data_IF_990801157552
#
_entry.id   IF_990801157552
#
_cell.length_a   1.000
_cell.length_b   1.000
_cell.length_c   1.000
_cell.angle_alpha   90.00
_cell.angle_beta   90.00
_cell.angle_gamma   90.00
#
_symmetry.space_group_name_H-M   'P 1'
#
loop_
_entity.id
_entity.type
_entity.pdbx_description
1 polymer ?
#
# COMPACT_ATOMS: atom_id res chain seq x y z
N UNK A 1 -0.25 -15.74 -3.74
CA UNK A 1 1.12 -16.17 -3.61
C UNK A 1 1.79 -14.92 -3.77
N UNK A 2 3.40 -14.96 -3.19
CA UNK A 2 4.02 -14.06 -3.55
C UNK A 2 5.15 -14.93 -4.91
N UNK A 3 5.65 -13.35 -5.47
CA UNK A 3 5.83 -14.04 -7.46
C UNK A 3 7.15 -12.80 -7.02
N UNK A 4 8.16 -13.91 -7.33
CA UNK A 4 9.40 -13.15 -7.32
C UNK A 4 9.94 -12.70 -8.52
N UNK A 5 9.74 -11.91 -9.44
CA UNK A 5 9.96 -11.88 -11.18
C UNK A 5 11.47 -11.31 -11.51
N UNK A 6 12.17 -10.41 -10.26
CA UNK A 6 13.53 -10.20 -10.64
C UNK A 6 14.53 -11.40 -10.82
N UNK A 7 14.64 -11.99 -9.56
CA UNK A 7 15.95 -12.87 -9.74
C UNK A 7 15.27 -14.61 -9.03
N UNK A 8 16.72 -15.46 -8.92
CA UNK A 8 16.29 -16.61 -8.50
C UNK A 8 17.69 -16.87 -7.75
N UNK A 9 17.60 -18.11 -6.56
CA UNK A 9 18.46 -18.21 -5.82
C UNK A 9 19.82 -18.78 -6.45
N UNK A 10 20.98 -18.43 -5.65
CA UNK A 10 21.72 -19.14 -6.72
C UNK A 10 22.42 -20.95 -6.80
N UNK A 11 21.16 -21.48 -6.20
CA UNK A 11 21.18 -23.28 -6.61
C UNK A 11 19.70 -23.13 -6.96
N UNK A 12 19.08 -22.40 -8.21
CA UNK A 12 18.41 -22.63 -8.81
C UNK A 12 18.49 -23.49 -9.98
N UNK A 13 17.73 -24.81 -10.53
CA UNK A 13 17.86 -25.76 -11.40
C UNK A 13 18.36 -25.07 -12.59
N UNK A 14 17.62 -24.13 -12.98
CA UNK A 14 17.72 -22.90 -14.37
C UNK A 14 20.03 -22.79 -14.54
N UNK A 15 20.90 -22.19 -13.77
CA UNK A 15 21.82 -22.46 -13.51
C UNK A 15 22.55 -23.05 -14.85
N UNK A 16 22.23 -24.21 -14.21
CA UNK A 16 23.25 -25.41 -15.66
C UNK A 16 22.43 -25.62 -16.31
N UNK A 17 20.96 -25.45 -16.60
CA UNK A 17 19.77 -25.67 -17.69
C UNK A 17 19.65 -24.68 -18.70
N UNK A 18 19.77 -23.19 -18.14
CA UNK A 18 19.40 -22.42 -19.01
C UNK A 18 20.23 -20.94 -18.70
N UNK A 19 21.48 -21.28 -18.78
CA UNK A 19 22.07 -20.14 -17.82
C UNK A 19 21.84 -18.38 -19.07
N UNK A 20 21.55 -18.94 -20.35
CA UNK A 20 21.25 -17.76 -20.87
C UNK A 20 19.85 -16.53 -19.90
N UNK A 21 19.30 -17.83 -19.38
CA UNK A 21 18.34 -17.06 -18.25
C UNK A 21 18.54 -15.97 -17.50
N UNK A 22 20.04 -15.78 -16.86
CA UNK A 22 20.79 -14.96 -16.03
C UNK A 22 22.11 -13.83 -17.21
N UNK A 23 21.87 -12.66 -16.06
CA UNK A 23 22.62 -11.57 -16.45
C UNK A 23 24.30 -11.80 -16.46
N UNK A 24 25.07 -12.12 -17.06
CA UNK A 24 26.24 -12.88 -17.35
C UNK A 24 27.25 -11.41 -16.42
N UNK A 25 27.99 -11.72 -16.38
CA UNK A 25 29.47 -11.16 -15.74
C UNK A 25 30.80 -11.16 -16.53
N UNK A 26 31.75 -10.82 -16.24
CA UNK A 26 32.99 -11.02 -17.36
C UNK A 26 34.15 -10.77 -15.49
N UNK A 27 35.39 -11.90 -15.56
CA UNK A 27 36.41 -10.99 -15.00
C UNK A 27 36.41 -10.11 -14.72
N UNK A 28 36.56 -9.21 -15.32
CA UNK A 28 36.72 -7.92 -15.31
C UNK A 28 35.60 -6.96 -14.26
N UNK A 29 34.38 -7.74 -14.42
CA UNK A 29 33.30 -7.07 -13.53
C UNK A 29 33.51 -7.32 -12.63
N UNK A 30 33.90 -8.97 -12.22
CA UNK A 30 33.82 -9.23 -10.58
C UNK A 30 35.01 -8.88 -9.92
N UNK A 31 35.78 -8.15 -10.80
CA UNK A 31 37.38 -7.79 -10.02
C UNK A 31 36.82 -6.19 -9.87
N UNK A 32 36.14 -5.51 -10.64
CA UNK A 32 35.46 -4.48 -10.35
C UNK A 32 34.60 -3.91 -9.21
N UNK A 33 33.54 -4.65 -9.23
CA UNK A 33 32.32 -4.72 -8.80
C UNK A 33 31.97 -6.04 -7.64
N UNK A 34 32.81 -6.98 -7.28
CA UNK A 34 32.61 -7.81 -6.53
C UNK A 34 31.49 -8.13 -5.59
N UNK A 35 30.84 -7.23 -5.59
CA UNK A 35 29.63 -7.46 -4.85
C UNK A 35 28.37 -7.61 -5.62
N UNK A 36 28.33 -6.90 -6.66
CA UNK A 36 27.38 -7.06 -7.99
C UNK A 36 27.57 -8.67 -8.58
N UNK A 37 28.78 -9.54 -8.61
CA UNK A 37 28.87 -10.43 -9.57
C UNK A 37 29.30 -11.86 -8.54
N UNK A 38 28.91 -12.78 -8.92
CA UNK A 38 29.24 -14.11 -8.22
C UNK A 38 29.89 -15.09 -9.13
N UNK A 39 30.94 -15.93 -9.16
CA UNK A 39 31.68 -16.91 -9.36
C UNK A 39 31.07 -17.95 -9.01
N UNK A 40 29.96 -19.27 -10.05
CA UNK A 40 29.47 -20.23 -9.85
C UNK A 40 30.23 -21.14 -11.09
N UNK A 41 30.55 -23.04 -9.93
CA UNK A 41 30.67 -24.13 -10.64
C UNK A 41 28.99 -24.71 -11.12
N UNK A 42 29.50 -24.74 -12.47
CA UNK A 42 27.85 -25.19 -13.01
C UNK A 42 28.46 -26.92 -13.43
N UNK A 43 27.66 -27.33 -13.83
CA UNK A 43 27.73 -28.95 -15.14
C UNK A 43 28.58 -28.57 -15.93
N UNK A 44 28.30 -27.33 -16.67
CA UNK A 44 28.85 -27.15 -18.01
C UNK A 44 30.24 -26.14 -18.03
N UNK A 45 30.65 -25.72 -16.31
CA UNK A 45 32.02 -25.14 -16.10
C UNK A 45 32.03 -24.05 -15.18
N UNK A 46 32.86 -23.10 -14.71
CA UNK A 46 32.56 -21.87 -14.18
C UNK A 46 31.92 -20.73 -15.17
N UNK A 47 31.08 -20.56 -14.14
CA UNK A 47 30.15 -19.18 -14.86
C UNK A 47 30.37 -17.72 -13.90
N UNK A 48 30.45 -16.58 -14.62
CA UNK A 48 30.07 -15.16 -13.87
C UNK A 48 28.72 -14.79 -13.85
N UNK A 49 28.06 -14.64 -12.78
CA UNK A 49 26.83 -13.91 -13.01
C UNK A 49 26.40 -12.60 -11.83
N UNK A 50 25.42 -12.23 -12.12
CA UNK A 50 25.37 -11.04 -11.54
C UNK A 50 24.62 -11.56 -10.40
N UNK A 51 24.31 -10.75 -9.31
CA UNK A 51 23.48 -11.15 -8.34
C UNK A 51 21.80 -10.05 -8.94
N UNK A 52 21.01 -10.43 -7.93
CA UNK A 52 19.57 -9.54 -7.80
C UNK A 52 19.93 -8.53 -7.66
N UNK A 53 19.78 -7.19 -7.96
CA UNK A 53 19.70 -6.30 -7.47
C UNK A 53 18.92 -5.06 -8.08
N UNK A 54 18.53 -3.88 -7.38
CA UNK A 54 18.13 -2.50 -8.15
C UNK A 54 19.08 -1.51 -8.47
N UNK A 55 18.50 -0.26 -8.79
CA UNK A 55 19.62 0.74 -9.54
C UNK A 55 20.48 1.25 -8.74
N UNK A 56 20.15 1.25 -7.27
CA UNK A 56 20.56 2.31 -5.78
C UNK A 56 21.28 1.78 -5.48
N UNK A 57 21.44 -0.10 -5.01
CA UNK A 57 21.89 -0.76 -4.24
C UNK A 57 22.73 -1.62 -4.80
N UNK A 58 23.63 -2.29 -3.84
CA UNK A 58 24.79 -3.10 -4.38
C UNK A 58 23.83 -4.89 -4.80
N UNK A 59 24.43 -5.71 -5.20
CA UNK A 59 23.56 -7.44 -5.14
C UNK A 59 23.27 -7.63 -4.19
N UNK A 60 22.38 -8.63 -3.80
CA UNK A 60 21.65 -9.03 -3.13
C UNK A 60 22.54 -10.40 -3.11
N UNK A 61 23.32 -10.84 -2.19
CA UNK A 61 24.36 -11.73 -2.52
C UNK A 61 23.69 -13.37 -2.42
N UNK A 62 22.40 -13.44 -1.75
CA UNK A 62 21.38 -15.07 -2.10
C UNK A 62 20.44 -14.87 -3.32
N UNK A 63 20.73 -14.04 -4.29
CA UNK A 63 20.06 -14.07 -5.63
C UNK A 63 20.96 -13.38 -6.85
N UNK A 64 20.36 -13.89 -7.72
CA UNK A 64 20.91 -14.49 -9.01
C UNK A 64 20.41 -13.53 -9.77
N UNK A 65 20.15 -12.70 -10.68
CA UNK A 65 19.39 -11.63 -11.40
C UNK A 65 18.95 -12.44 -13.14
N UNK A 66 17.52 -12.15 -13.66
CA UNK A 66 17.27 -12.82 -14.23
C UNK A 66 17.12 -11.47 -15.67
N UNK A 67 17.12 -12.38 -16.61
CA UNK A 67 17.76 -11.31 -17.63
C UNK A 67 16.67 -11.74 -18.84
N UNK A 68 15.71 -10.23 -18.71
CA UNK A 68 14.56 -10.08 -18.71
C UNK A 68 14.58 -9.32 -20.53
N UNK A 69 16.45 -9.05 -21.18
CA UNK A 69 16.39 -9.25 -22.30
C UNK A 69 16.49 -10.05 -23.45
N UNK A 70 16.13 -11.53 -22.84
CA UNK A 70 15.83 -12.80 -23.44
C UNK A 70 14.24 -13.03 -23.37
N UNK A 71 13.76 -13.12 -24.69
CA UNK A 71 12.29 -13.49 -25.07
C UNK A 71 12.19 -14.95 -24.40
N UNK A 72 13.04 -15.91 -24.45
CA UNK A 72 13.05 -17.25 -24.08
C UNK A 72 12.75 -17.12 -22.20
N UNK A 73 13.56 -16.48 -21.38
CA UNK A 73 12.66 -16.35 -19.87
C UNK A 73 11.94 -15.84 -19.70
N UNK A 74 11.22 -14.57 -21.12
CA UNK A 74 9.48 -13.94 -20.24
C UNK A 74 9.03 -14.91 -20.78
N UNK A 75 9.14 -16.21 -21.72
CA UNK A 75 8.29 -17.18 -22.17
C UNK A 75 8.07 -18.16 -20.81
N UNK A 76 9.42 -18.38 -20.16
CA UNK A 76 9.38 -19.39 -19.03
C UNK A 76 8.43 -18.55 -18.08
N UNK A 77 8.86 -17.42 -17.65
CA UNK A 77 8.12 -16.76 -16.19
C UNK A 77 6.82 -16.66 -16.64
N UNK A 78 6.24 -16.11 -17.91
CA UNK A 78 4.74 -16.42 -18.36
C UNK A 78 4.13 -17.81 -17.99
N UNK A 79 4.78 -18.87 -18.16
CA UNK A 79 4.58 -20.08 -18.10
C UNK A 79 4.25 -20.28 -16.60
N UNK A 80 4.96 -19.98 -15.61
CA UNK A 80 5.45 -20.23 -14.68
C UNK A 80 3.91 -19.11 -13.73
N UNK A 81 3.74 -18.28 -14.17
CA UNK A 81 2.93 -17.31 -13.84
C UNK A 81 1.10 -17.84 -13.73
N UNK A 82 1.06 -18.56 -14.59
CA UNK A 82 -0.10 -19.38 -15.78
C UNK A 82 0.11 -20.74 -14.81
N UNK A 83 1.25 -21.81 -14.11
CA UNK A 83 1.04 -23.14 -13.88
C UNK A 83 0.50 -22.15 -11.85
N UNK A 84 1.27 -20.78 -11.62
CA UNK A 84 0.60 -20.28 -10.31
C UNK A 84 -0.65 -19.94 -10.26
N UNK A 85 -0.79 -19.16 -11.37
CA UNK A 85 -2.30 -19.19 -11.68
C UNK A 85 -3.73 -20.49 -11.40
N UNK A 86 -3.42 -21.89 -11.60
CA UNK A 86 -3.88 -23.04 -11.28
C UNK A 86 -4.25 -23.07 -10.00
N UNK A 87 -3.29 -22.59 -9.25
CA UNK A 87 -3.03 -23.03 -7.72
C UNK A 87 -3.75 -21.65 -6.70
N UNK A 88 -4.10 -20.49 -6.71
CA UNK A 88 -4.62 -19.08 -6.13
C UNK A 88 -5.51 -18.95 -7.04
N UNK A 89 -5.99 -17.78 -6.30
CA UNK A 89 -6.98 -16.61 -6.81
C UNK A 89 -5.75 -15.13 -7.16
N UNK A 90 -4.59 -15.07 -6.80
CA UNK A 90 -3.93 -14.14 -7.58
C UNK A 90 -2.36 -13.89 -6.55
N UNK A 91 -1.56 -13.01 -6.77
CA UNK A 91 0.24 -13.16 -6.55
C UNK A 91 0.23 -11.68 -6.23
N UNK A 92 1.29 -11.61 -5.11
CA UNK A 92 1.69 -10.03 -4.86
C UNK A 92 2.99 -10.40 -5.85
N UNK A 93 3.52 -9.59 -6.73
CA UNK A 93 4.27 -9.19 -7.35
C UNK A 93 5.66 -9.07 -6.82
N UNK A 94 6.63 -8.91 -6.21
CA UNK A 94 7.65 -8.75 -5.46
C UNK A 94 8.36 -7.71 -6.24
N UNK A 95 8.92 -6.74 -6.21
CA UNK A 95 9.78 -5.59 -6.87
C UNK A 95 9.47 -5.48 -8.19
N UNK A 96 7.83 -4.93 -8.77
CA UNK A 96 7.67 -5.85 -9.55
C UNK A 96 7.71 -4.37 -10.83
N UNK A 97 8.50 -2.99 -10.37
CA UNK A 97 9.35 -1.96 -11.48
C UNK A 97 10.38 -2.79 -11.78
N UNK A 98 11.13 -3.49 -11.08
CA UNK A 98 12.42 -3.70 -11.63
C UNK A 98 12.50 -4.41 -12.69
N UNK A 99 11.46 -4.86 -13.47
CA UNK A 99 11.20 -5.45 -14.68
C UNK A 99 10.63 -4.72 -15.83
N UNK A 100 10.29 -3.09 -15.31
CA UNK A 100 9.63 -2.32 -16.21
C UNK A 100 11.08 -1.84 -17.44
N UNK A 101 10.59 -2.11 -18.35
CA UNK A 101 12.16 -1.84 -19.76
C UNK A 101 12.73 -0.63 -19.25
N UNK A 102 12.68 0.51 -18.72
CA UNK A 102 13.39 1.77 -18.48
C UNK A 102 14.16 1.49 -17.41
N UNK A 103 14.06 0.75 -16.59
CA UNK A 103 14.18 0.33 -15.01
C UNK A 103 15.21 -0.72 -15.31
N UNK A 104 15.10 -1.48 -16.27
CA UNK A 104 15.96 -2.91 -16.58
C UNK A 104 16.97 -2.41 -17.04
N UNK A 105 16.66 -1.53 -18.31
CA UNK A 105 17.70 -1.03 -19.62
C UNK A 105 18.44 0.09 -18.46
N UNK A 106 18.11 0.89 -17.59
CA UNK A 106 19.26 1.73 -16.64
C UNK A 106 19.87 0.79 -15.67
N UNK A 107 19.53 -0.39 -15.33
CA UNK A 107 20.47 -0.90 -14.53
C UNK A 107 21.77 -2.06 -15.12
N UNK A 108 21.32 -2.68 -16.12
CA UNK A 108 21.83 -3.25 -16.61
C UNK A 108 22.37 -3.09 -18.30
N UNK A 109 21.97 -2.03 -18.73
CA UNK A 109 21.69 -1.47 -20.23
C UNK A 109 21.55 -2.34 -21.40
N UNK A 110 20.87 -3.37 -20.98
CA UNK A 110 19.87 -4.64 -21.68
C UNK A 110 18.51 -4.19 -21.97
N UNK A 111 18.43 -4.14 -23.17
CA UNK A 111 16.92 -3.54 -23.74
C UNK A 111 15.76 -4.78 -23.78
N UNK A 112 14.66 -4.63 -23.00
CA UNK A 112 13.50 -5.77 -22.72
C UNK A 112 12.24 -4.98 -23.57
N UNK A 113 11.44 -5.95 -24.05
CA UNK A 113 10.02 -5.78 -24.07
C UNK A 113 9.30 -5.61 -22.74
N UNK A 114 7.79 -4.62 -22.44
CA UNK A 114 7.35 -4.89 -22.03
C UNK A 114 6.89 -6.26 -21.61
N UNK A 115 6.83 -6.61 -19.92
CA UNK A 115 6.40 -8.18 -19.61
C UNK A 115 5.28 -8.25 -19.03
N UNK A 116 4.93 -7.14 -18.08
CA UNK A 116 3.77 -7.36 -17.56
C UNK A 116 2.29 -7.53 -18.03
N UNK A 117 2.52 -6.39 -19.38
CA UNK A 117 1.30 -6.80 -20.40
C UNK A 117 0.33 -7.88 -20.78
N UNK A 118 1.59 -8.22 -21.36
CA UNK A 118 1.63 -10.01 -21.83
C UNK A 118 1.28 -10.95 -21.19
N UNK A 119 2.34 -10.82 -19.60
CA UNK A 119 1.78 -11.89 -18.48
C UNK A 119 0.65 -12.03 -18.01
N UNK A 120 0.40 -10.34 -17.45
CA UNK A 120 -1.24 -10.24 -16.73
C UNK A 120 -2.58 -10.84 -17.83
N UNK A 121 -2.02 -10.55 -19.20
CA UNK A 121 -2.94 -10.71 -20.52
C UNK A 121 -3.46 -12.51 -20.51
N UNK A 122 -2.17 -12.53 -20.27
CA UNK A 122 -2.21 -14.37 -20.81
C UNK A 122 -2.27 -15.44 -19.55
N UNK A 123 -2.23 -14.91 -18.47
CA UNK A 123 -2.66 -14.93 -16.97
C UNK A 123 -3.96 -15.43 -17.16
N UNK A 124 -4.85 -13.97 -17.29
CA UNK A 124 -6.25 -14.19 -17.15
C UNK A 124 -7.16 -14.96 -18.37
N UNK A 125 -6.42 -14.31 -19.50
CA UNK A 125 -7.02 -15.81 -20.45
C UNK A 125 -7.27 -16.78 -20.25
N UNK A 126 -6.48 -17.68 -19.31
CA UNK A 126 -6.87 -18.60 -18.40
C UNK A 126 -7.87 -18.77 -17.06
N UNK A 127 -7.45 -17.83 -16.28
CA UNK A 127 -7.93 -17.39 -15.40
C UNK A 127 -8.96 -16.25 -15.22
N UNK A 128 -9.97 -15.69 -15.54
CA UNK A 128 -10.60 -14.73 -15.54
C UNK A 128 -10.77 -14.22 -13.90
N UNK A 129 -10.17 -13.01 -13.83
CA UNK A 129 -10.59 -12.23 -12.29
C UNK A 129 -9.18 -12.78 -12.00
N UNK A 130 -8.39 -13.03 -12.37
CA UNK A 130 -6.48 -13.20 -11.62
C UNK A 130 -6.16 -11.94 -10.92
N UNK A 131 -6.18 -12.23 -9.57
CA UNK A 131 -5.47 -10.79 -9.14
C UNK A 131 -3.93 -10.50 -9.04
N UNK A 132 -3.53 -9.40 -9.48
CA UNK A 132 -2.10 -9.50 -9.70
C UNK A 132 -2.01 -7.92 -8.57
N UNK A 133 -1.23 -8.31 -7.54
CA UNK A 133 -0.34 -6.85 -6.88
C UNK A 133 0.88 -6.49 -6.79
N UNK A 134 0.97 -5.34 -7.22
CA UNK A 134 2.58 -4.57 -7.18
C UNK A 134 3.18 -4.47 -6.08
N UNK A 135 4.10 -4.97 -5.85
CA UNK A 135 4.97 -4.33 -4.56
C UNK A 135 5.84 -3.23 -5.43
N UNK A 136 5.67 -1.94 -5.34
CA UNK A 136 6.21 -0.99 -6.26
C UNK A 136 6.55 0.36 -5.43
N UNK A 137 7.88 0.75 -5.66
CA UNK A 137 8.55 2.06 -5.31
C UNK A 137 8.72 3.10 -6.69
N UNK A 138 9.13 4.50 -6.22
CA UNK A 138 9.53 5.37 -7.05
C UNK A 138 8.47 6.21 -7.64
N UNK A 139 7.39 6.62 -7.69
CA UNK A 139 6.51 7.08 -8.19
C UNK A 139 5.58 6.19 -9.66
N UNK A 140 5.71 4.82 -9.45
CA UNK A 140 5.92 3.94 -10.81
C UNK A 140 4.49 3.02 -10.79
N UNK A 141 3.79 3.49 -9.76
CA UNK A 141 2.74 2.76 -9.46
C UNK A 141 1.33 2.66 -10.22
N UNK A 142 1.09 4.29 -11.05
CA UNK A 142 0.43 4.43 -11.92
C UNK A 142 0.88 3.67 -13.30
N UNK A 143 2.16 3.63 -13.34
CA UNK A 143 2.87 2.78 -14.38
C UNK A 143 2.18 1.30 -14.46
N UNK A 144 2.48 0.56 -13.37
CA UNK A 144 2.58 -0.48 -13.36
C UNK A 144 0.95 -0.92 -13.60
N UNK A 145 -0.21 -0.14 -12.97
CA UNK A 145 -1.73 0.03 -12.77
C UNK A 145 -2.22 0.05 -14.21
N UNK A 146 -1.81 0.53 -15.22
CA UNK A 146 -1.38 1.04 -16.33
C UNK A 146 -0.97 -0.41 -17.33
N UNK A 147 0.11 -1.37 -16.75
CA UNK A 147 0.45 -2.65 -16.98
C UNK A 147 -0.60 -3.98 -16.72
N UNK A 148 -1.68 -3.37 -16.40
CA UNK A 148 -2.82 -4.55 -15.71
C UNK A 148 -2.49 -5.15 -14.24
N UNK A 149 -1.69 -4.41 -13.64
CA UNK A 149 -2.17 -4.81 -12.41
C UNK A 149 -3.34 -4.57 -11.48
N UNK A 150 -3.99 -4.95 -10.46
CA UNK A 150 -5.07 -4.39 -10.17
C UNK A 150 -5.35 -3.62 -8.70
N UNK A 151 -3.87 -3.92 -7.80
CA UNK A 151 -3.56 -2.93 -6.99
C UNK A 151 -1.70 -3.21 -7.06
N UNK A 152 -1.38 -1.73 -6.46
CA UNK A 152 -0.26 -1.05 -6.26
C UNK A 152 -0.06 -1.08 -4.74
N UNK A 153 1.34 -1.34 -4.01
CA UNK A 153 1.40 -0.56 -2.65
C UNK A 153 1.42 0.46 -2.72
N UNK A 154 0.47 1.40 -1.58
CA UNK A 154 0.58 3.27 -1.69
C UNK A 154 2.26 3.52 -0.41
N UNK A 155 3.35 3.42 -0.96
CA UNK A 155 4.07 3.48 0.08
C UNK A 155 4.64 5.01 0.19
N UNK A 156 3.89 5.12 -0.83
CA UNK A 156 4.20 7.42 -0.72
C UNK A 156 3.30 7.82 0.61
N UNK A 157 1.72 6.93 0.69
CA UNK A 157 1.00 7.25 1.68
C UNK A 157 1.44 7.27 3.53
N UNK A 158 2.21 5.41 3.34
CA UNK A 158 2.76 4.75 4.02
C UNK A 158 3.52 6.15 4.80
N UNK A 159 4.70 6.45 3.80
CA UNK A 159 5.68 8.01 4.06
C UNK A 159 5.28 8.94 4.76
N UNK A 160 4.43 9.43 4.10
CA UNK A 160 3.65 10.76 4.62
C UNK A 160 3.02 10.35 6.01
N UNK A 161 2.78 9.44 6.06
CA UNK A 161 1.66 9.17 7.37
C UNK A 161 3.23 9.31 8.24
N UNK A 162 3.96 8.50 8.28
CA UNK A 162 5.16 8.50 8.76
C UNK A 162 5.98 9.90 9.41
N UNK A 163 5.86 10.71 8.62
CA UNK A 163 6.51 12.18 8.46
C UNK A 163 5.76 12.85 10.19
N UNK A 164 4.31 12.50 9.90
CA UNK A 164 3.52 13.17 10.58
C UNK A 164 2.95 14.09 10.53
N UNK A 165 2.84 15.02 8.84
CA UNK A 165 1.88 16.14 8.55
C UNK A 165 0.90 15.75 7.83
N UNK A 166 -0.72 16.65 7.95
CA UNK A 166 -1.20 16.37 8.03
C UNK A 166 -1.63 16.98 6.07
N UNK A 167 -0.91 17.76 5.71
CA UNK A 167 -1.16 18.38 4.21
C UNK A 167 -0.49 17.55 2.94
N UNK A 168 0.59 17.05 3.32
CA UNK A 168 0.91 16.09 2.39
C UNK A 168 0.01 14.92 2.29
N UNK A 169 -0.28 14.47 3.88
CA UNK A 169 -1.31 13.15 3.43
C UNK A 169 -2.69 13.69 2.94
N UNK A 170 -2.96 14.79 3.18
CA UNK A 170 -4.65 15.34 2.50
C UNK A 170 -3.77 15.32 1.05
N UNK A 171 -3.17 15.98 0.50
CA UNK A 171 -2.71 16.12 -0.61
C UNK A 171 -2.65 14.75 -1.47
N UNK A 172 -1.87 13.55 -0.95
CA UNK A 172 -2.14 12.44 -1.65
C UNK A 172 -3.85 11.95 -1.89
N UNK A 173 -5.18 12.25 -1.57
CA UNK A 173 -5.69 12.16 -1.68
C UNK A 173 -6.28 12.69 -2.53
N UNK A 174 -6.13 13.77 -3.20
CA UNK A 174 -6.25 14.33 -4.02
C UNK A 174 -6.10 14.13 -5.99
N UNK A 175 -5.15 12.05 -6.17
CA UNK A 175 -5.35 11.81 -7.35
C UNK A 175 -6.60 11.50 -7.12
N UNK A 176 -6.79 10.97 -8.62
CA UNK A 176 -8.29 10.26 -8.89
C UNK A 176 -8.74 9.14 -8.44
N UNK A 177 -9.68 8.96 -8.40
CA UNK A 177 -10.67 7.24 -7.47
C UNK A 177 -9.65 6.55 -8.60
N UNK A 178 -9.44 6.49 -9.91
CA UNK A 178 -9.14 5.46 -10.99
C UNK A 178 -7.89 4.99 -10.50
N UNK A 179 -7.10 5.66 -9.66
CA UNK A 179 -5.67 5.48 -8.85
C UNK A 179 -6.17 5.09 -7.42
N UNK A 180 -6.59 5.54 -6.76
CA UNK A 180 -6.91 5.36 -5.25
C UNK A 180 -7.92 3.89 -5.36
N UNK A 181 -8.51 3.57 -5.74
CA UNK A 181 -9.53 2.51 -5.33
C UNK A 181 -7.91 1.25 -6.09
N UNK A 182 -6.81 1.38 -6.70
CA UNK A 182 -6.26 0.49 -6.49
C UNK A 182 -4.64 0.89 -5.96
N UNK A 183 -4.87 1.48 -5.13
CA UNK A 183 -3.36 1.51 -3.94
C UNK A 183 -4.33 0.44 -3.05
N UNK A 184 -3.38 -0.48 -2.63
CA UNK A 184 -2.60 -1.32 -1.74
C UNK A 184 -2.73 -0.42 -0.16
N UNK A 185 -3.45 0.01 1.08
CA UNK A 185 -2.92 0.79 2.04
C UNK A 185 -2.54 0.00 3.05
N UNK A 186 -1.35 -0.29 3.30
CA UNK A 186 -1.00 -0.84 4.57
C UNK A 186 -0.07 0.56 5.67
N UNK A 187 0.04 -0.17 7.00
CA UNK A 187 0.75 0.67 7.46
C UNK A 187 1.97 0.09 8.28
N UNK A 188 2.44 -1.08 7.58
CA UNK A 188 3.45 -2.07 8.20
C UNK A 188 3.07 -3.35 7.03
N UNK A 189 4.38 -4.11 6.32
CA UNK A 189 4.84 -5.28 5.83
C UNK A 189 5.88 -5.88 6.12
N UNK A 190 6.24 -6.76 5.26
CA UNK A 190 7.89 -7.50 5.74
C UNK A 190 9.05 -6.23 5.87
N UNK A 191 9.17 -5.40 4.95
CA UNK A 191 10.26 -4.83 4.61
C UNK A 191 10.18 -3.67 5.69
N UNK A 192 8.93 -3.26 6.03
CA UNK A 192 8.85 -1.90 6.73
C UNK A 192 9.05 -1.93 8.20
N UNK A 193 9.13 -1.05 8.73
CA UNK A 193 9.27 -0.95 10.57
C UNK A 193 7.99 -1.89 10.80
N UNK A 194 7.99 -1.89 11.88
CA UNK A 194 6.31 -2.63 12.66
C UNK A 194 5.75 -1.10 13.01
N UNK A 195 4.52 -0.78 12.54
CA UNK A 195 3.52 0.55 13.01
C UNK A 195 3.57 1.27 14.29
N UNK A 196 3.57 -0.41 14.98
CA UNK A 196 3.65 -0.29 16.57
C UNK A 196 5.04 -0.09 17.19
N UNK A 197 6.06 0.26 16.65
CA UNK A 197 7.38 0.62 16.51
C UNK A 197 7.74 2.20 16.32
N UNK A 198 6.70 2.49 15.24
CA UNK A 198 7.30 3.48 14.51
C UNK A 198 6.43 4.92 14.75
N UNK A 199 5.09 4.55 15.33
CA UNK A 199 4.14 5.67 15.86
C UNK A 199 3.88 5.30 17.14
N UNK A 200 3.91 6.60 18.05
CA UNK A 200 3.05 6.52 19.45
C UNK A 200 1.38 6.09 18.93
N UNK A 201 0.75 5.46 19.97
CA UNK A 201 -0.92 5.14 20.15
C UNK A 201 -1.66 5.76 19.60
N UNK A 202 -1.83 6.85 19.84
CA UNK A 202 -2.31 8.12 19.12
C UNK A 202 -2.35 8.01 17.82
N UNK A 203 -1.13 8.10 17.45
CA UNK A 203 -0.54 7.99 15.87
C UNK A 203 -0.94 7.53 15.18
N UNK A 204 -0.46 6.17 15.55
CA UNK A 204 -1.16 4.76 14.99
C UNK A 204 -2.25 4.67 14.50
N UNK A 205 -3.16 4.61 15.86
CA UNK A 205 -4.86 4.69 15.75
C UNK A 205 -4.75 5.94 14.62
N UNK A 206 -4.83 7.07 14.53
CA UNK A 206 -5.08 8.43 13.54
C UNK A 206 -4.68 7.74 12.43
N UNK A 207 -3.49 7.45 11.84
CA UNK A 207 -3.12 6.89 10.59
C UNK A 207 -3.98 5.45 10.30
N UNK A 208 -4.12 4.74 11.53
CA UNK A 208 -5.07 3.55 10.54
C UNK A 208 -6.44 4.00 10.31
N UNK A 209 -6.95 4.78 10.62
CA UNK A 209 -8.08 5.47 10.46
C UNK A 209 -8.32 6.22 9.17
N UNK A 210 -7.42 6.72 8.93
CA UNK A 210 -6.82 7.56 7.14
C UNK A 210 -5.98 6.76 6.29
N UNK A 211 -5.62 5.42 6.54
CA UNK A 211 -4.86 4.25 5.57
C UNK A 211 -6.39 3.30 5.50
N UNK A 212 -6.99 3.38 6.53
CA UNK A 212 -7.91 1.66 6.07
C UNK A 212 -9.73 2.17 6.13
N UNK A 213 -9.40 3.52 6.32
CA UNK A 213 -10.98 4.19 5.82
C UNK A 213 -11.09 5.21 4.52
N UNK A 214 -9.88 5.38 4.16
CA UNK A 214 -9.78 5.30 2.34
C UNK A 214 -9.99 4.15 1.16
N UNK A 215 -10.27 4.31 -0.13
CA UNK A 215 -10.88 4.02 -0.80
C UNK A 215 -9.25 3.01 -1.11
N UNK A 216 -9.46 1.67 -1.65
CA UNK A 216 -7.87 0.59 -1.92
C UNK A 216 -8.27 -0.68 -1.38
N UNK A 217 -7.50 -1.18 -1.23
CA UNK A 217 -6.71 -2.60 -0.73
C UNK A 217 -6.59 -2.56 0.72
N UNK A 218 -7.30 -2.96 1.36
CA UNK A 218 -7.02 -2.90 3.13
C UNK A 218 -6.19 -3.47 3.23
N UNK A 219 -4.84 -3.82 3.33
CA UNK A 219 -3.61 -4.33 3.42
C UNK A 219 -3.03 -4.54 4.99
N UNK A 220 -3.19 -5.69 5.38
CA UNK A 220 -2.72 -5.76 7.22
C UNK A 220 -1.72 -6.42 7.24
N UNK A 221 -0.83 -6.53 7.97
CA UNK A 221 0.59 -7.06 8.18
C UNK A 221 -0.14 -8.30 9.34
N UNK A 222 0.60 -9.42 9.67
CA UNK A 222 0.45 -10.36 10.38
C UNK A 222 1.10 -9.62 11.84
N UNK A 223 0.37 -9.82 13.18
CA UNK A 223 0.89 -9.05 14.29
C UNK A 223 0.68 -7.40 14.64
N UNK A 224 -0.10 -6.98 13.49
CA UNK A 224 -0.12 -5.14 13.37
C UNK A 224 -1.41 -5.20 14.56
N UNK A 225 -2.62 -5.91 14.62
CA UNK A 225 -3.48 -6.18 15.24
C UNK A 225 -3.19 -6.35 16.70
N UNK A 226 -1.86 -7.37 17.44
CA UNK A 226 -1.27 -7.19 18.40
C UNK A 226 -0.44 -6.31 18.89
N UNK A 227 -0.19 -5.49 17.85
CA UNK A 227 0.72 -4.31 18.28
C UNK A 227 2.30 -4.63 18.43
N UNK A 228 2.75 -5.78 17.68
CA UNK A 228 3.81 -6.63 17.53
C UNK A 228 4.88 -5.47 17.46
N UNK A 229 6.25 -5.35 18.30
CA UNK A 229 7.36 -4.04 17.50
C UNK A 229 8.55 -4.73 16.80
N UNK A 230 8.40 -5.81 16.36
CA UNK A 230 10.00 -6.43 16.46
C UNK A 230 9.53 -7.29 14.80
N UNK A 231 10.20 -6.21 13.80
CA UNK A 231 10.32 -6.94 12.72
C UNK A 231 11.42 -8.18 12.57
N UNK A 232 10.58 -8.87 11.67
CA UNK A 232 11.29 -10.45 11.58
C UNK A 232 11.79 -10.23 9.86
N UNK A 233 13.19 -10.55 10.16
CA UNK A 233 14.09 -10.92 9.02
C UNK A 233 12.93 -12.16 8.06
N UNK A 234 13.08 -12.14 6.65
CA UNK A 234 12.94 -12.67 6.34
C UNK A 234 13.23 -14.49 6.53
N UNK A 235 14.87 -14.05 6.22
CA UNK A 235 16.02 -14.99 6.67
C UNK A 235 15.67 -16.23 7.91
N UNK A 236 14.94 -15.07 9.05
CA UNK A 236 14.71 -16.06 10.27
C UNK A 236 13.19 -16.53 10.34
N UNK A 237 13.08 -17.78 10.12
CA UNK A 237 11.75 -18.26 10.19
C UNK A 237 11.00 -18.53 11.75
N UNK A 238 11.86 -17.41 12.41
CA UNK A 238 11.24 -17.42 14.15
C UNK A 238 10.91 -15.98 14.29
N UNK A 239 10.02 -15.37 15.36
CA UNK A 239 9.74 -14.04 15.99
C UNK A 239 10.19 -14.64 17.25
N UNK A 240 10.46 -13.59 18.15
CA UNK A 240 10.04 -13.07 19.32
C UNK A 240 8.81 -13.40 19.98
N UNK A 241 8.63 -13.72 21.26
CA UNK A 241 7.10 -13.89 21.42
C UNK A 241 6.82 -12.25 22.49
N UNK A 242 5.84 -11.27 21.59
CA UNK A 242 5.72 -9.89 22.31
C UNK A 242 4.45 -10.33 23.02
N UNK A 243 4.39 -9.80 24.05
CA UNK A 243 3.01 -9.32 25.07
C UNK A 243 1.89 -8.48 23.86
N UNK A 244 0.52 -9.15 23.79
CA UNK A 244 -0.65 -8.01 23.18
C UNK A 244 -0.46 -6.42 23.77
N UNK A 245 -0.89 -6.11 22.87
CA UNK A 245 -0.42 -4.50 23.33
C UNK A 245 -2.24 -4.48 23.48
N UNK A 246 -3.35 -4.35 24.42
CA UNK A 246 -4.80 -4.53 24.36
C UNK A 246 -5.75 -3.31 23.72
N UNK A 247 -4.82 -2.40 24.05
CA UNK A 247 -5.33 -0.99 23.94
C UNK A 247 -5.14 -0.75 21.82
N UNK A 248 -4.28 -1.46 21.17
CA UNK A 248 -4.37 -1.80 19.63
C UNK A 248 -5.25 -2.75 19.06
N UNK A 249 -5.39 -3.43 19.82
CA UNK A 249 -6.03 -4.92 19.53
C UNK A 249 -7.77 -4.37 20.05
N UNK A 250 -7.90 -3.80 20.91
CA UNK A 250 -9.65 -3.27 20.91
C UNK A 250 -10.35 -2.10 19.97
N UNK A 251 -9.10 -1.38 19.76
CA UNK A 251 -8.86 -0.48 18.40
C UNK A 251 -9.43 -1.16 17.06
N UNK A 252 -8.23 -2.16 16.81
CA UNK A 252 -8.60 -3.10 15.63
C UNK A 252 -9.73 -3.73 15.63
N UNK A 253 -10.12 -4.21 16.40
CA UNK A 253 -11.63 -5.03 16.71
C UNK A 253 -12.49 -3.93 15.92
N UNK A 254 -12.66 -3.16 17.18
CA UNK A 254 -13.83 -2.00 16.54
C UNK A 254 -13.21 -1.47 15.07
N UNK A 255 -12.49 -0.94 14.67
CA UNK A 255 -12.42 -0.38 13.02
C UNK A 255 -12.59 -1.67 12.47
N UNK A 256 -12.05 -3.20 12.27
CA UNK A 256 -12.49 -4.10 11.51
C UNK A 256 -14.36 -4.05 11.70
N UNK A 257 -14.64 -4.27 12.60
CA UNK A 257 -16.34 -3.89 12.69
C UNK A 257 -16.95 -2.79 11.70
N UNK A 258 -16.19 -1.68 11.98
CA UNK A 258 -16.71 -0.58 10.85
C UNK A 258 -16.55 -0.90 9.83
N UNK A 259 -15.12 -1.08 9.31
CA UNK A 259 -14.89 -2.11 8.01
C UNK A 259 -15.27 -2.87 6.79
N UNK A 260 -16.78 -3.48 8.17
CA UNK A 260 -17.09 -4.35 7.72
C UNK A 260 -18.66 -3.89 6.83
N UNK A 261 -19.23 -2.92 7.33
CA UNK A 261 -20.31 -2.12 6.95
C UNK A 261 -20.30 -2.00 5.36
N UNK A 262 -21.41 -1.68 4.89
CA UNK A 262 -21.76 -2.06 3.09
C UNK A 262 -21.02 -0.68 2.61
N UNK A 263 -21.62 0.11 3.54
CA UNK A 263 -20.98 2.12 3.04
C UNK A 263 -19.49 1.95 2.48
N UNK A 264 -19.23 1.31 3.90
CA UNK A 264 -17.56 0.95 3.48
C UNK A 264 -16.33 0.23 2.76
N UNK A 265 -17.55 -0.31 2.01
CA UNK A 265 -16.96 -1.63 0.73
C UNK A 265 -17.57 -1.30 -0.82
N UNK A 266 -18.80 -0.20 -0.72
CA UNK A 266 -19.26 -0.76 -1.76
C UNK A 266 -19.82 1.23 -2.00
N UNK A 267 -19.59 2.13 -1.10
CA UNK A 267 -19.73 3.62 -1.02
C UNK A 267 -19.01 4.23 -2.03
N UNK A 268 -19.80 5.66 -2.45
CA UNK A 268 -18.97 6.47 -2.85
C UNK A 268 -18.35 7.02 -1.88
N UNK A 269 -16.84 7.53 -2.05
CA UNK A 269 -16.08 7.97 -1.20
C UNK A 269 -15.77 9.66 -1.72
N UNK A 270 -15.51 10.44 -1.25
CA UNK A 270 -15.55 11.64 -1.72
C UNK A 270 -14.37 12.42 -0.11
N UNK A 271 -13.13 12.84 -0.73
CA UNK A 271 -12.46 13.97 -0.04
C UNK A 271 -13.58 15.36 0.45
N UNK A 272 -13.31 15.50 1.66
CA UNK A 272 -14.02 16.81 2.03
C UNK A 272 -12.68 18.01 2.31
N UNK A 273 -13.62 18.91 2.17
CA UNK A 273 -12.39 20.58 2.31
C UNK A 273 -12.88 20.92 4.25
N UNK A 274 -11.85 21.36 4.88
CA UNK A 274 -11.85 21.92 5.77
C UNK A 274 -11.84 23.33 5.85
N UNK A 275 -12.53 24.37 6.55
CA UNK A 275 -12.53 25.47 6.46
C UNK A 275 -11.91 26.16 7.89
N UNK A 276 -11.28 27.33 8.35
CA UNK A 276 -11.19 27.76 9.49
C UNK A 276 -12.58 27.97 10.13
N UNK A 277 -12.45 27.59 11.45
CA UNK A 277 -13.23 27.79 12.33
C UNK A 277 -13.64 29.26 12.67
N UNK A 278 -12.82 30.17 12.86
CA UNK A 278 -12.89 32.07 12.69
C UNK A 278 -11.94 32.34 11.85
N UNK A 279 -11.71 33.48 11.55
CA UNK A 279 -10.73 34.07 10.87
C UNK A 279 -9.02 34.20 11.88
N UNK A 280 -8.50 33.49 10.81
CA UNK A 280 -6.93 33.60 11.34
C UNK A 280 -6.57 32.02 11.91
N UNK A 281 -7.33 31.28 12.28
CA UNK A 281 -7.41 29.78 12.43
C UNK A 281 -6.88 28.77 11.49
N UNK A 282 -5.63 28.63 11.61
CA UNK A 282 -4.70 28.08 10.80
C UNK A 282 -4.87 26.48 10.84
N UNK A 283 -5.61 25.99 12.07
CA UNK A 283 -5.70 24.33 12.40
C UNK A 283 -6.37 24.01 11.63
N UNK A 284 -7.07 24.53 10.87
CA UNK A 284 -7.88 23.89 9.38
C UNK A 284 -7.08 22.87 8.44
N UNK A 285 -5.92 23.39 8.57
CA UNK A 285 -4.54 22.60 7.92
C UNK A 285 -4.33 21.20 8.08
N UNK A 286 -4.64 21.12 9.88
CA UNK A 286 -4.03 20.11 10.20
C UNK A 286 -5.55 18.57 9.90
N UNK A 287 -6.16 19.04 9.59
CA UNK A 287 -7.67 17.96 9.32
C UNK A 287 -7.26 17.47 8.11
N UNK A 288 -7.39 15.79 8.08
CA UNK A 288 -8.05 15.31 6.76
C UNK A 288 -9.49 14.86 7.14
N UNK A 289 -10.35 15.14 6.25
CA UNK A 289 -11.94 14.83 5.91
C UNK A 289 -12.64 14.12 5.14
N UNK A 290 -13.02 12.59 4.95
CA UNK A 290 -13.71 12.49 3.96
C UNK A 290 -14.93 11.62 4.46
N UNK A 291 -15.84 11.50 3.12
CA UNK A 291 -16.66 10.55 4.05
C UNK A 291 -17.38 9.62 2.80
N UNK A 292 -18.12 8.46 3.19
CA UNK A 292 -18.76 7.80 1.98
C UNK A 292 -20.08 7.75 2.84
N UNK A 293 -20.96 7.62 0.96
CA UNK A 293 -22.08 7.38 0.52
C UNK A 293 -22.65 6.29 -0.01
N UNK A 294 -23.49 5.42 1.18
CA UNK A 294 -24.37 4.24 0.61
C UNK A 294 -25.39 4.54 -0.55
N UNK A 295 -25.55 3.40 -1.04
CA UNK A 295 -26.68 3.37 -2.30
C UNK A 295 -28.10 3.34 -1.75
N UNK A 296 -27.78 3.35 -0.34
CA UNK A 296 -29.43 3.18 0.31
C UNK A 296 -29.59 4.86 0.97
N UNK A 297 -28.32 5.68 0.75
CA UNK A 297 -28.95 6.99 1.11
C UNK A 297 -27.52 7.30 2.46
N UNK A 298 -27.24 5.97 3.37
CA UNK A 298 -26.27 6.12 4.52
C UNK A 298 -25.30 6.97 4.21
N UNK A 299 -24.80 7.29 5.55
CA UNK A 299 -23.89 8.45 5.45
C UNK A 299 -22.75 8.36 6.47
N UNK A 300 -21.58 7.85 5.87
CA UNK A 300 -20.73 8.07 7.15
C UNK A 300 -18.96 9.22 6.95
N UNK A 301 -18.78 9.51 7.85
CA UNK A 301 -18.12 10.75 7.85
C UNK A 301 -17.06 10.43 8.58
N UNK A 302 -15.78 10.16 8.14
CA UNK A 302 -14.33 10.36 8.86
C UNK A 302 -13.43 11.57 9.00
N UNK A 303 -13.19 11.96 10.04
CA UNK A 303 -12.73 13.17 10.53
C UNK A 303 -11.55 13.37 11.62
N UNK A 304 -10.07 13.28 10.83
CA UNK A 304 -8.90 12.85 11.82
C UNK A 304 -8.20 14.56 11.74
N UNK A 305 -8.07 14.71 13.31
CA UNK A 305 -6.89 15.46 13.21
C UNK A 305 -5.37 15.35 13.42
N UNK A 306 -4.66 15.08 12.07
CA UNK A 306 -3.31 14.62 12.23
C UNK A 306 -2.31 15.66 12.26
N UNK A 307 -2.04 15.94 13.36
CA UNK A 307 -1.40 16.53 13.98
C UNK A 307 -1.03 16.31 16.03
N UNK A 308 0.23 16.95 16.43
CA UNK A 308 0.53 17.21 17.32
C UNK A 308 -0.22 17.97 18.64
N UNK A 309 -1.31 18.99 18.45
CA UNK A 309 -1.96 19.54 18.89
C UNK A 309 -3.70 19.62 18.59
N UNK A 310 -4.04 20.35 19.69
CA UNK A 310 -5.77 20.39 19.83
C UNK A 310 -5.59 21.11 18.82
N UNK A 311 -6.53 20.74 17.78
CA UNK A 311 -7.18 21.52 16.28
C UNK A 311 -8.80 22.05 16.03
N UNK A 312 -9.48 22.77 15.40
CA UNK A 312 -10.80 22.86 15.14
C UNK A 312 -10.77 23.71 13.42
N UNK A 313 -11.78 22.73 13.26
CA UNK A 313 -12.33 23.48 11.70
C UNK A 313 -14.09 23.20 11.57
N UNK A 314 -13.94 24.24 10.67
CA UNK A 314 -15.87 23.23 9.70
C UNK A 314 -15.45 22.36 8.91
N UNK A 315 -16.00 20.75 8.76
CA UNK A 315 -16.13 20.10 7.85
C UNK A 315 -17.20 20.37 6.56
N UNK A 316 -16.84 20.52 5.17
CA UNK A 316 -18.30 20.78 4.29
C UNK A 316 -18.83 19.47 4.21
N UNK A 317 -20.20 19.28 4.68
CA UNK A 317 -20.90 18.29 4.60
C UNK A 317 -21.85 17.94 3.14
N UNK A 318 -21.28 17.34 2.40
CA UNK A 318 -21.09 16.90 1.00
C UNK A 318 -23.27 17.00 0.81
N UNK A 319 -23.60 16.44 1.37
CA UNK A 319 -25.05 16.11 1.60
C UNK A 319 -26.32 17.18 1.26
N UNK A 320 -26.92 17.55 0.28
CA UNK A 320 -27.92 18.61 0.45
C UNK A 320 -28.93 18.61 1.03
N UNK A 321 -29.55 17.19 1.61
CA UNK A 321 -30.57 16.68 1.81
C UNK A 321 -30.76 16.73 3.74
N UNK A 322 -29.68 17.48 4.15
CA UNK A 322 -29.48 17.69 5.53
C UNK A 322 -30.10 18.67 6.09
N UNK A 323 -30.70 19.75 5.34
CA UNK A 323 -31.82 21.20 5.91
C UNK A 323 -32.60 20.55 6.12
N UNK A 324 -33.35 21.12 7.31
CA UNK A 324 -34.88 20.87 7.52
C UNK A 324 -35.44 19.80 8.73
N UNK A 325 -34.49 19.41 9.14
CA UNK A 325 -33.89 17.74 9.37
C UNK A 325 -32.89 18.13 11.04
N UNK A 326 -33.44 17.30 12.00
CA UNK A 326 -32.19 16.89 13.07
C UNK A 326 -30.97 15.56 12.50
N UNK A 327 -29.82 15.41 12.96
CA UNK A 327 -29.82 14.37 12.19
C UNK A 327 -28.96 13.81 13.64
N UNK A 328 -28.52 12.88 14.05
CA UNK A 328 -27.62 11.94 14.72
C UNK A 328 -26.57 11.52 14.21
N UNK A 329 -25.29 12.10 14.68
CA UNK A 329 -23.74 11.45 14.14
C UNK A 329 -23.30 10.64 15.68
N UNK A 330 -23.59 9.58 14.80
CA UNK A 330 -23.07 8.25 15.89
C UNK A 330 -21.39 8.02 15.81
N UNK A 331 -20.46 8.50 16.55
CA UNK A 331 -19.21 7.73 16.41
C UNK A 331 -18.80 6.03 16.97
N UNK A 332 -18.45 5.87 15.73
CA UNK A 332 -18.36 4.30 15.44
C UNK A 332 -16.74 3.89 16.24
N UNK A 333 -15.83 4.90 16.33
CA UNK A 333 -14.59 4.50 17.37
C UNK A 333 -14.24 5.26 18.34
N UNK A 334 -15.15 6.34 18.89
CA UNK A 334 -15.07 6.44 19.98
C UNK A 334 -16.83 6.50 20.20
N UNK A 335 -17.33 6.74 21.84
CA UNK A 335 -18.36 7.28 22.42
C UNK A 335 -18.82 8.42 22.45
N UNK A 336 -18.82 9.25 21.11
CA UNK A 336 -19.64 10.93 21.01
C UNK A 336 -20.52 10.18 20.34
N UNK A 337 -21.67 10.91 20.70
CA UNK A 337 -23.13 11.23 19.78
C UNK A 337 -23.71 12.23 20.27
N UNK A 338 -23.85 12.94 18.93
CA UNK A 338 -24.26 14.73 18.16
C UNK A 338 -25.25 13.98 18.03
N UNK A 339 -26.60 15.48 18.40
CA UNK A 339 -27.77 15.75 17.51
C UNK A 339 -26.88 17.35 17.07
N UNK A 340 -27.60 17.24 15.93
CA UNK A 340 -27.00 18.41 14.85
C UNK A 340 -28.31 18.84 14.18
N UNK A 341 -28.41 20.18 14.04
CA UNK A 341 -29.48 20.89 13.16
C UNK A 341 -29.00 20.66 11.69
N UNK A 342 -29.60 20.11 10.80
CA UNK A 342 -29.34 19.85 9.55
C UNK A 342 -29.20 21.04 8.45
N UNK A 343 -29.94 22.52 9.40
CA UNK A 343 -29.57 23.47 8.39
C UNK A 343 -28.31 23.96 8.48
N UNK A 344 -27.85 23.95 9.73
CA UNK A 344 -26.42 24.38 10.36
C UNK A 344 -25.46 23.85 9.56
N UNK A 345 -25.83 21.92 9.19
CA UNK A 345 -24.97 21.25 8.67
C UNK A 345 -24.57 21.58 7.20
N UNK A 346 -25.88 22.09 6.87
CA UNK A 346 -25.80 22.10 5.40
C UNK A 346 -24.82 23.37 5.08
N UNK A 347 -25.59 24.54 5.55
CA UNK A 347 -24.57 25.98 5.10
C UNK A 347 -23.36 26.29 5.93
N UNK A 348 -23.07 25.81 7.03
CA UNK A 348 -21.56 25.82 7.68
C UNK A 348 -20.52 24.77 7.90
N UNK A 349 -21.39 23.60 7.79
CA UNK A 349 -20.60 22.34 8.14
C UNK A 349 -20.65 22.11 9.00
N UNK A 350 -19.92 20.68 9.48
CA UNK A 350 -19.50 20.11 10.96
C UNK A 350 -18.88 20.64 11.50
N UNK A 351 -18.66 21.91 12.70
CA UNK A 351 -17.84 22.38 13.56
C UNK A 351 -17.22 21.05 14.30
N UNK A 352 -15.90 20.96 14.87
CA UNK A 352 -15.05 19.82 15.37
C UNK A 352 -13.98 20.59 16.19
N UNK A 353 -13.60 20.25 17.08
CA UNK A 353 -12.60 20.66 17.87
C UNK A 353 -11.84 18.87 18.50
N UNK A 354 -10.72 18.61 18.19
CA UNK A 354 -10.41 17.32 18.26
C UNK A 354 -8.87 17.83 18.65
N UNK A 355 -8.68 16.63 19.76
CA UNK A 355 -6.85 16.77 20.27
C UNK A 355 -6.19 16.21 19.70
N UNK A 356 -4.75 16.30 19.44
CA UNK A 356 -3.60 15.78 19.26
C UNK A 356 -4.02 14.18 18.66
N UNK A 357 -4.13 14.40 17.61
CA UNK A 357 -4.20 12.42 16.91
C UNK A 357 -5.29 12.10 16.77
N UNK A 358 -6.47 13.25 17.45
CA UNK A 358 -8.24 12.77 17.74
C UNK A 358 -8.74 12.47 15.97
N UNK A 359 -9.38 11.91 16.43
CA UNK A 359 -10.13 11.00 15.18
C UNK A 359 -11.50 10.83 15.92
N UNK A 360 -12.32 11.27 14.78
CA UNK A 360 -14.04 10.48 14.91
C UNK A 360 -14.47 9.73 13.56
N UNK A 361 -15.31 8.97 13.90
CA UNK A 361 -15.82 8.23 12.62
C UNK A 361 -17.32 7.92 12.19
N UNK A 362 -18.25 8.79 12.17
CA UNK A 362 -19.28 9.25 12.69
C UNK A 362 -20.41 8.64 11.56
N UNK A 363 -21.54 7.54 11.73
CA UNK A 363 -22.74 7.55 10.82
C UNK A 363 -23.67 8.10 11.63
N UNK A 364 -24.15 8.97 10.06
CA UNK A 364 -25.02 9.80 9.88
C UNK A 364 -26.20 9.38 9.96
N UNK A 365 -27.37 9.24 10.67
CA UNK A 365 -28.88 9.03 10.55
C UNK A 365 -29.77 9.92 10.78
N UNK A 366 -31.07 10.73 10.42
CA UNK A 366 -32.14 11.25 10.74
C UNK A 366 -32.79 10.87 11.75
#
# INVERSE_FOLDING_TARGET
LDFVPNHMAPDHPWIDDHPEYFVPGSETDLARSPQNYCRLHTKNGPLILAYGRDPYFDGWPDTLQLNYGNPELQQAMIGELQRIAGQCDGVRCDMAMLVLPEVFARTWAIPTQPFWPTATQRVREQVPGFCFMAEVYWDLEWALQQQGFDYTYDKRLYDRLREGHARPVREHFRAGLDFQNKSARFLENHDEPRAAATFSHEVHEAAAVVTFLSPGLRFFHQGQFQGRRKRISPHLVRAPEEPVDSRLAQFYDRLLIVLRQPILREGRWQLLECTPAWDGNWTSDCFLAFSWTGKEGGKCLAVVNYSDHQSQCYVAMPWGELAGKMWKLHDQMGAALFERNGNELAMQGLYVDVPAWGYHVFLICA
#
